data_IF_726561438424
#
_entry.id   IF_726561438424
#
_cell.length_a   1.000
_cell.length_b   1.000
_cell.length_c   1.000
_cell.angle_alpha   90.00
_cell.angle_beta   90.00
_cell.angle_gamma   90.00
#
_symmetry.space_group_name_H-M   'P 1'
#
loop_
_entity.id
_entity.type
_entity.pdbx_description
1 polymer ?
#
# COMPACT_ATOMS: atom_id res chain seq x y z
N UNK A 1 2.91 1.99 27.16
CA UNK A 1 4.12 1.94 26.50
C UNK A 1 3.90 2.35 25.00
N UNK A 2 4.03 3.09 24.66
CA UNK A 2 4.11 3.79 23.33
C UNK A 2 5.35 2.61 22.58
N UNK A 3 4.65 1.24 21.65
CA UNK A 3 5.44 0.47 20.42
C UNK A 3 5.97 1.23 19.72
N UNK A 4 7.40 0.99 20.00
CA UNK A 4 8.53 1.79 19.23
C UNK A 4 8.35 1.66 17.34
N UNK A 5 7.18 1.48 17.23
CA UNK A 5 6.95 1.15 15.63
C UNK A 5 6.36 2.46 14.20
N UNK A 6 7.10 3.33 14.56
CA UNK A 6 6.51 4.02 13.86
C UNK A 6 7.60 3.98 12.13
N UNK A 7 8.79 3.48 12.63
CA UNK A 7 9.36 3.40 11.34
C UNK A 7 9.16 1.71 10.78
N UNK A 8 8.34 1.04 10.59
CA UNK A 8 8.23 -0.13 10.27
C UNK A 8 7.15 0.45 9.34
N UNK A 9 6.02 1.18 9.34
CA UNK A 9 5.28 1.64 8.86
C UNK A 9 5.31 2.25 7.39
N UNK A 10 5.84 3.51 7.90
CA UNK A 10 6.70 4.44 6.97
C UNK A 10 7.41 3.46 6.02
N UNK A 11 8.48 3.13 6.25
CA UNK A 11 9.42 1.94 5.38
C UNK A 11 8.00 1.36 4.26
N UNK A 12 7.13 0.11 4.95
CA UNK A 12 6.67 -0.80 4.06
C UNK A 12 5.28 0.61 3.04
N UNK A 13 5.29 1.87 3.74
CA UNK A 13 4.37 2.23 2.80
C UNK A 13 4.78 3.28 1.30
N UNK A 14 6.34 3.19 1.57
CA UNK A 14 7.25 4.10 0.59
C UNK A 14 7.40 2.78 -0.21
N UNK A 15 7.77 1.56 0.21
CA UNK A 15 7.54 0.30 -0.76
C UNK A 15 6.85 0.29 -1.58
N UNK A 16 5.40 0.78 -1.07
CA UNK A 16 4.34 0.26 -1.63
C UNK A 16 4.07 1.50 -2.48
N UNK A 17 4.60 2.82 -1.96
CA UNK A 17 4.49 4.06 -2.90
C UNK A 17 5.33 4.25 -3.93
N UNK A 18 6.22 3.34 -4.32
CA UNK A 18 7.43 3.62 -5.06
C UNK A 18 7.30 2.41 -6.08
N UNK A 19 6.32 1.15 -5.50
CA UNK A 19 6.49 0.39 -7.02
C UNK A 19 4.55 0.65 -7.51
N UNK A 20 3.84 1.26 -6.82
CA UNK A 20 2.40 1.84 -7.29
C UNK A 20 2.97 3.17 -8.10
N UNK A 21 3.62 3.67 -7.99
CA UNK A 21 4.45 4.90 -8.87
C UNK A 21 4.50 4.33 -10.04
N UNK A 22 5.58 3.70 -10.05
CA UNK A 22 6.04 3.17 -11.04
C UNK A 22 5.16 2.31 -12.05
N UNK A 23 3.71 1.06 -11.31
CA UNK A 23 3.11 0.90 -12.09
C UNK A 23 1.76 2.22 -12.72
N UNK A 24 1.21 3.22 -12.81
CA UNK A 24 0.94 4.35 -13.07
C UNK A 24 1.73 5.03 -13.70
N UNK A 25 3.04 5.20 -14.04
CA UNK A 25 3.92 5.30 -15.08
C UNK A 25 3.61 4.57 -16.35
N UNK A 26 2.97 3.72 -16.07
CA UNK A 26 3.23 2.55 -16.98
C UNK A 26 4.22 1.78 -17.52
N UNK A 27 5.51 1.08 -16.72
CA UNK A 27 6.29 0.42 -17.02
C UNK A 27 5.42 -1.13 -16.97
N UNK A 28 5.60 -1.28 -18.33
CA UNK A 28 5.04 -2.58 -18.66
C UNK A 28 5.42 -4.03 -18.25
N UNK A 29 6.62 -3.80 -17.62
CA UNK A 29 7.67 -4.56 -16.89
C UNK A 29 6.70 -4.91 -15.63
N UNK A 30 5.81 -4.05 -14.90
CA UNK A 30 5.47 -4.05 -13.24
C UNK A 30 4.51 -4.30 -12.82
N UNK A 31 3.39 -4.52 -13.64
CA UNK A 31 2.32 -5.13 -13.41
C UNK A 31 2.16 -6.65 -13.19
N UNK A 32 2.81 -7.51 -13.73
CA UNK A 32 2.75 -8.87 -13.60
C UNK A 32 3.53 -9.36 -12.29
N UNK A 33 3.55 -8.94 -11.34
CA UNK A 33 4.25 -8.81 -10.15
C UNK A 33 3.76 -8.60 -8.89
N UNK A 34 2.87 -7.28 -8.98
CA UNK A 34 2.48 -6.63 -8.01
C UNK A 34 1.93 -7.16 -6.67
N UNK A 35 1.18 -7.92 -6.87
CA UNK A 35 0.10 -8.94 -6.15
C UNK A 35 0.54 -9.63 -5.47
N UNK A 36 2.16 -10.36 -6.48
CA UNK A 36 2.77 -11.53 -5.83
C UNK A 36 4.08 -10.88 -4.94
N UNK A 37 4.47 -9.60 -5.54
CA UNK A 37 5.25 -8.37 -4.47
C UNK A 37 4.56 -8.16 -3.02
N UNK A 38 2.97 -7.76 -3.04
CA UNK A 38 2.15 -7.23 -2.25
C UNK A 38 1.96 -8.65 -0.82
N UNK A 39 1.90 -9.78 -1.64
CA UNK A 39 1.63 -10.90 -0.51
C UNK A 39 3.08 -11.58 0.27
N UNK A 40 4.44 -10.50 -0.57
CA UNK A 40 5.77 -11.47 0.06
C UNK A 40 5.50 -10.01 1.32
N UNK A 41 5.11 -9.27 0.81
CA UNK A 41 5.67 -7.71 2.04
C UNK A 41 4.76 -8.00 3.49
N UNK A 42 3.18 -9.02 3.15
CA UNK A 42 2.52 -9.05 4.35
C UNK A 42 3.23 -10.23 4.82
N UNK A 43 3.87 -11.21 4.22
CA UNK A 43 4.95 -12.09 5.42
C UNK A 43 6.22 -11.77 6.30
N UNK A 44 6.60 -10.79 5.34
CA UNK A 44 7.66 -9.79 5.78
C UNK A 44 7.48 -9.21 7.03
N UNK A 45 6.86 -8.34 6.77
CA UNK A 45 5.84 -7.26 7.81
C UNK A 45 5.29 -7.56 8.87
N UNK A 46 4.64 -9.22 8.47
CA UNK A 46 3.57 -9.70 9.55
C UNK A 46 2.29 -8.95 9.82
N UNK A 47 1.78 -8.29 8.43
CA UNK A 47 0.27 -7.50 7.99
C UNK A 47 -0.31 -8.20 6.85
N UNK A 48 -1.83 -7.43 6.92
CA UNK A 48 -2.60 -7.56 5.92
C UNK A 48 -2.96 -6.72 4.92
N UNK A 49 -2.74 -7.05 3.50
CA UNK A 49 -3.07 -5.93 2.86
C UNK A 49 -3.94 -6.07 1.84
N UNK A 50 -5.08 -5.03 1.83
CA UNK A 50 -5.79 -4.85 0.65
C UNK A 50 -5.50 -3.87 -0.39
N UNK A 51 -5.40 -4.28 -1.33
CA UNK A 51 -5.17 -3.29 -2.43
C UNK A 51 -6.27 -3.07 -3.47
N UNK A 52 -6.37 -1.79 -3.41
CA UNK A 52 -7.88 -1.66 -4.21
C UNK A 52 -7.02 -0.35 -5.65
N UNK A 53 -7.03 -0.78 -6.78
CA UNK A 53 -6.59 0.34 -7.93
C UNK A 53 -8.05 0.54 -7.90
N UNK A 54 -7.88 1.80 -8.33
CA UNK A 54 -8.96 3.65 -8.71
C UNK A 54 -8.98 3.33 -10.33
N UNK A 55 -9.35 3.52 -11.23
CA UNK A 55 -9.76 3.35 -12.41
C UNK A 55 -10.30 4.75 -12.59
N UNK A 56 -9.98 5.60 -13.63
CA UNK A 56 -10.32 6.49 -14.44
C UNK A 56 -11.11 6.34 -15.43
N UNK A 57 -12.51 7.22 -15.96
CA UNK A 57 -12.96 7.22 -16.94
C UNK A 57 -12.81 6.89 -18.11
N UNK A 58 -11.34 6.63 -18.66
CA UNK A 58 -11.16 6.08 -19.73
C UNK A 58 -10.69 4.53 -19.55
N UNK A 59 -10.71 3.93 -18.42
CA UNK A 59 -11.09 2.76 -18.01
C UNK A 59 -9.16 2.16 -17.73
N UNK A 60 -8.28 3.35 -17.48
CA UNK A 60 -6.95 3.11 -16.97
C UNK A 60 -6.76 3.70 -15.37
N UNK A 61 -5.54 2.73 -15.17
CA UNK A 61 -5.28 3.11 -13.89
C UNK A 61 -4.97 4.29 -13.06
N UNK A 62 -5.89 5.28 -12.49
CA UNK A 62 -5.18 6.43 -11.81
C UNK A 62 -4.81 6.67 -10.28
N UNK A 63 -5.14 5.67 -9.73
CA UNK A 63 -4.69 5.48 -8.02
C UNK A 63 -4.34 4.51 -7.69
N UNK A 64 -3.75 3.76 -6.84
CA UNK A 64 -3.44 2.77 -5.95
C UNK A 64 -3.77 2.79 -4.27
N UNK A 65 -4.64 2.59 -3.90
CA UNK A 65 -5.22 2.82 -2.86
C UNK A 65 -4.77 1.25 -1.94
N UNK A 66 -5.09 1.25 -0.88
CA UNK A 66 -5.40 -0.12 -0.09
C UNK A 66 -5.01 0.03 1.33
N UNK A 67 -5.40 -0.60 2.34
CA UNK A 67 -5.54 -1.06 4.00
C UNK A 67 -4.46 -1.94 4.19
N UNK A 68 -4.11 -1.22 4.79
CA UNK A 68 -2.94 -2.14 5.98
C UNK A 68 -3.68 -2.75 7.46
N UNK A 69 -3.51 -3.95 7.60
CA UNK A 69 -4.20 -4.35 9.03
C UNK A 69 -2.96 -5.30 9.53
N UNK A 70 -2.49 -5.14 11.00
CA UNK A 70 -1.33 -5.41 11.66
C UNK A 70 -2.18 -6.81 12.16
N UNK A 71 -1.89 -8.01 12.26
CA UNK A 71 -2.38 -9.21 12.57
C UNK A 71 -2.60 -9.03 14.39
N UNK A 72 -1.42 -8.58 15.06
CA UNK A 72 -1.14 -7.96 16.42
C UNK A 72 -1.90 -7.21 16.67
N UNK A 73 -2.63 -6.43 15.90
CA UNK A 73 -3.97 -4.99 16.53
C UNK A 73 -4.74 -4.89 15.32
N UNK A 74 -6.04 -5.80 15.44
CA UNK A 74 -7.03 -5.48 14.28
C UNK A 74 -7.39 -4.29 14.25
N UNK A 75 -7.68 -3.74 15.55
CA UNK A 75 -8.53 -2.52 16.28
C UNK A 75 -7.55 -1.24 15.24
N UNK A 76 -6.40 -1.58 14.60
CA UNK A 76 -5.46 -0.58 13.96
C UNK A 76 -5.62 -0.67 12.47
N UNK A 77 -5.97 0.50 11.21
CA UNK A 77 -5.93 0.06 9.95
C UNK A 77 -5.22 1.43 9.42
N UNK A 78 -4.34 0.91 8.67
CA UNK A 78 -3.57 1.88 7.97
C UNK A 78 -4.07 1.73 6.64
N UNK A 79 -4.41 3.14 6.18
CA UNK A 79 -5.40 3.28 4.51
C UNK A 79 -4.16 4.32 3.92
N UNK A 80 -3.76 3.61 2.86
CA UNK A 80 -2.82 4.46 1.52
C UNK A 80 -3.21 4.71 0.47
N UNK A 81 -3.09 5.45 -0.52
CA UNK A 81 -3.63 6.09 -1.73
C UNK A 81 -2.35 6.83 -2.09
N UNK A 82 -2.14 6.02 -3.24
CA UNK A 82 -1.36 6.50 -4.49
C UNK A 82 -1.91 7.03 -5.74
N UNK A 83 -1.18 8.22 -5.95
CA UNK A 83 -2.28 9.24 -7.33
C UNK A 83 -0.90 9.19 -8.11
N UNK A 84 0.10 8.57 -7.94
CA UNK A 84 1.26 8.68 -8.89
C UNK A 84 2.70 9.65 -8.28
N UNK A 85 2.35 10.77 -7.92
CA UNK A 85 3.00 11.84 -7.96
C UNK A 85 2.86 12.46 -5.94
N UNK A 86 1.64 12.09 -5.55
CA UNK A 86 1.15 12.14 -3.94
C UNK A 86 0.86 10.49 -3.46
N UNK A 87 1.54 10.39 -2.01
CA UNK A 87 1.47 9.17 -1.14
C UNK A 87 0.37 10.02 -0.46
N UNK A 88 -0.96 9.69 -0.23
CA UNK A 88 -1.50 9.75 1.24
C UNK A 88 -1.67 8.82 1.82
N UNK A 89 -1.41 9.11 3.46
CA UNK A 89 -1.55 7.92 4.74
C UNK A 89 -2.61 8.19 5.50
N UNK A 90 -3.78 7.54 6.32
CA UNK A 90 -4.09 7.99 7.68
C UNK A 90 -4.10 6.72 8.22
N UNK A 91 -4.10 6.88 9.50
CA UNK A 91 -4.34 5.99 10.34
C UNK A 91 -6.10 5.73 11.26
N UNK A 92 -6.90 4.83 10.81
CA UNK A 92 -8.01 4.52 11.77
C UNK A 92 -7.85 3.62 12.80
N UNK A 93 -8.56 4.00 13.46
CA UNK A 93 -8.85 3.22 14.70
C UNK A 93 -10.74 2.95 14.78
N UNK A 94 -10.64 1.42 14.95
CA UNK A 94 -12.22 1.08 15.62
C UNK A 94 -12.35 1.15 16.52
#
# INVERSE_FOLDING_TARGET
>A
MIANSPRRYTHLVNLIAQRSSALLTRDPNCSHDYMTWVRSLEQTFGVSIEVQTVMDPEGRPSAIGGTICESERPDCRFIFQVDGEETRCALRYT
#
